data_IF_298447317384
#
_entry.id   IF_298447317384
#
_cell.length_a   1.000
_cell.length_b   1.000
_cell.length_c   1.000
_cell.angle_alpha   90.00
_cell.angle_beta   90.00
_cell.angle_gamma   90.00
#
_symmetry.space_group_name_H-M   'P 1'
#
loop_
_entity.id
_entity.type
_entity.pdbx_description
1 polymer ?
#
# COMPACT_ATOMS: atom_id res chain seq x y z
N UNK A 1 -2.88 -6.72 -11.12
CA UNK A 1 -3.08 -5.56 -10.72
C UNK A 1 -2.15 -5.67 -9.02
N UNK A 2 -0.75 -5.45 -8.72
CA UNK A 2 -0.17 -6.13 -7.45
C UNK A 2 -0.96 -4.87 -6.62
N UNK A 3 -0.66 -5.44 -5.15
CA UNK A 3 -1.42 -5.16 -3.98
C UNK A 3 -0.69 -3.67 -3.76
N UNK A 4 0.28 -3.31 -4.02
CA UNK A 4 0.59 -1.73 -4.33
C UNK A 4 0.24 -1.25 -5.43
N UNK A 5 -0.49 -1.23 -6.25
CA UNK A 5 -1.25 -0.83 -7.64
C UNK A 5 -2.85 -0.04 -7.07
N UNK A 6 -3.22 -1.63 -6.39
CA UNK A 6 -4.78 -1.01 -5.75
C UNK A 6 -4.26 -0.32 -4.89
N UNK A 7 -3.44 -0.40 -3.48
CA UNK A 7 -3.78 0.25 -2.41
C UNK A 7 -3.41 1.91 -2.49
N UNK A 8 -2.90 2.28 -3.99
CA UNK A 8 -2.29 3.75 -4.01
C UNK A 8 -3.76 3.61 -5.00
N UNK A 9 -4.55 3.45 -5.92
CA UNK A 9 -5.85 3.53 -6.54
C UNK A 9 -6.62 4.09 -5.27
N UNK A 10 -6.99 3.15 -4.54
CA UNK A 10 -7.64 2.69 -3.14
C UNK A 10 -7.93 4.29 -2.46
N UNK A 11 -6.55 4.41 -2.33
CA UNK A 11 -6.31 5.66 -1.07
C UNK A 11 -6.44 6.69 -1.80
N UNK A 12 -6.04 7.20 -3.42
CA UNK A 12 -6.92 8.33 -3.93
C UNK A 12 -7.73 8.37 -4.20
N UNK A 13 -8.82 7.33 -4.30
CA UNK A 13 -10.14 7.01 -4.58
C UNK A 13 -11.07 7.54 -3.29
N UNK A 14 -10.37 6.90 -2.18
CA UNK A 14 -11.18 7.35 -0.76
C UNK A 14 -11.10 8.48 -0.39
N UNK A 15 -10.04 9.51 -0.58
CA UNK A 15 -9.16 10.77 -0.75
C UNK A 15 -10.48 11.36 -1.41
N UNK A 16 -10.61 11.59 -2.73
CA UNK A 16 -11.26 12.28 -3.30
C UNK A 16 -12.85 12.24 -3.18
N UNK A 17 -13.65 10.83 -2.75
CA UNK A 17 -14.98 11.32 -2.11
C UNK A 17 -15.07 11.85 -0.78
N UNK A 18 -13.57 11.20 -0.10
CA UNK A 18 -13.94 11.84 1.49
C UNK A 18 -14.76 13.10 1.23
N UNK A 19 -12.86 13.93 0.69
CA UNK A 19 -13.14 15.29 0.57
C UNK A 19 -14.19 15.88 -0.28
N UNK A 20 -14.59 15.36 -1.08
CA UNK A 20 -15.79 16.19 -2.28
C UNK A 20 -16.84 15.67 -0.88
N UNK A 21 -17.23 15.05 -0.61
CA UNK A 21 -17.99 14.95 0.73
C UNK A 21 -18.12 16.21 1.56
N UNK A 22 -16.83 16.11 2.52
CA UNK A 22 -16.75 16.99 3.37
C UNK A 22 -16.89 18.73 2.62
N UNK A 23 -16.11 18.47 2.06
CA UNK A 23 -16.03 20.31 1.18
C UNK A 23 -17.61 20.64 1.13
N UNK A 24 -18.33 19.72 0.19
CA UNK A 24 -19.77 20.11 0.27
C UNK A 24 -20.96 20.33 1.60
N UNK A 25 -20.06 19.68 2.75
CA UNK A 25 -20.96 19.67 4.01
C UNK A 25 -20.39 21.35 4.62
N UNK A 26 -18.98 21.37 3.91
CA UNK A 26 -18.42 22.90 5.19
C UNK A 26 -19.08 24.00 4.26
N UNK A 27 -19.13 23.67 2.96
CA UNK A 27 -19.50 24.85 2.35
C UNK A 27 -21.21 25.14 2.43
N UNK A 28 -22.09 24.35 2.91
CA UNK A 28 -23.64 24.10 2.98
C UNK A 28 -23.26 24.89 4.17
N UNK A 29 -23.12 24.28 5.06
CA UNK A 29 -22.83 24.70 7.22
C UNK A 29 -22.50 26.32 7.14
N UNK A 30 -21.36 26.63 6.24
CA UNK A 30 -20.72 27.68 6.19
C UNK A 30 -21.98 29.24 5.98
N UNK A 31 -22.45 28.92 4.42
CA UNK A 31 -23.39 29.87 3.37
C UNK A 31 -24.82 29.88 4.37
N UNK A 32 -24.63 28.48 5.19
CA UNK A 32 -26.41 28.69 6.03
C UNK A 32 -26.02 29.66 7.40
N UNK A 33 -24.49 29.36 7.86
CA UNK A 33 -24.10 30.57 8.88
C UNK A 33 -24.39 31.95 8.49
N UNK A 34 -23.72 32.09 7.53
CA UNK A 34 -23.42 33.38 6.80
C UNK A 34 -25.05 33.69 6.49
N UNK A 35 -26.02 33.29 6.33
CA UNK A 35 -27.55 33.47 6.07
C UNK A 35 -28.28 33.61 7.05
N UNK A 36 -27.85 32.99 8.07
CA UNK A 36 -28.62 32.97 9.68
C UNK A 36 -28.15 34.47 10.16
N UNK A 37 -26.56 34.64 10.08
CA UNK A 37 -26.01 35.63 10.34
C UNK A 37 -26.45 36.85 9.46
N UNK A 38 -26.84 37.11 8.77
CA UNK A 38 -27.53 38.35 8.17
C UNK A 38 -28.75 38.66 8.31
N UNK A 39 -29.39 37.69 8.31
CA UNK A 39 -31.20 37.69 9.09
C UNK A 39 -31.17 38.12 10.28
N UNK A 40 -30.60 37.81 11.48
CA UNK A 40 -30.17 37.78 13.01
C UNK A 40 -28.70 38.58 13.31
N UNK A 41 -28.64 39.77 13.08
CA UNK A 41 -27.10 39.83 13.51
C UNK A 41 -26.81 39.84 14.54
N UNK A 42 -28.38 40.18 16.11
CA UNK A 42 -27.51 40.09 17.07
C UNK A 42 -27.27 38.51 17.75
N UNK A 43 -28.03 37.72 16.80
CA UNK A 43 -27.62 36.03 17.37
C UNK A 43 -26.12 36.24 16.61
N UNK A 44 -25.51 36.60 16.16
CA UNK A 44 -24.17 36.32 14.97
C UNK A 44 -22.82 35.48 15.81
N UNK A 45 -22.61 35.73 17.34
CA UNK A 45 -21.64 35.03 17.85
C UNK A 45 -22.07 33.37 18.38
N UNK A 46 -23.59 33.55 18.35
CA UNK A 46 -24.32 32.03 18.78
C UNK A 46 -24.08 30.92 17.48
N UNK A 47 -24.53 31.56 16.34
CA UNK A 47 -24.22 30.77 15.22
C UNK A 47 -23.05 30.82 14.61
N UNK A 48 -22.28 31.89 14.67
CA UNK A 48 -20.82 31.21 14.78
C UNK A 48 -20.11 30.27 15.41
N UNK A 49 -20.45 30.35 16.67
CA UNK A 49 -20.34 29.14 17.50
C UNK A 49 -20.83 27.77 17.13
N UNK A 50 -22.10 27.46 17.03
CA UNK A 50 -22.79 26.17 16.67
C UNK A 50 -22.00 26.10 14.91
N UNK A 51 -21.78 26.66 14.42
CA UNK A 51 -21.18 26.61 12.92
C UNK A 51 -19.55 25.88 13.24
N UNK A 52 -18.56 26.54 13.74
CA UNK A 52 -17.61 26.45 14.47
C UNK A 52 -17.43 24.71 14.74
N UNK A 53 -18.78 24.54 15.75
CA UNK A 53 -18.85 22.89 16.42
C UNK A 53 -19.48 21.93 15.31
N UNK A 54 -20.10 22.53 14.36
CA UNK A 54 -20.17 21.64 13.18
C UNK A 54 -19.37 21.49 12.28
N UNK A 55 -18.22 22.26 11.78
CA UNK A 55 -17.28 22.24 10.82
C UNK A 55 -16.26 20.99 11.77
N UNK A 56 -15.99 21.40 13.04
CA UNK A 56 -14.65 20.80 13.72
C UNK A 56 -15.60 19.18 13.50
N UNK A 57 -16.71 19.05 13.66
CA UNK A 57 -17.47 17.77 13.72
C UNK A 57 -17.30 16.76 11.80
N UNK A 58 -17.66 17.68 10.83
CA UNK A 58 -17.47 17.69 9.69
C UNK A 58 -15.52 17.51 9.36
N UNK A 59 -14.86 18.09 9.89
CA UNK A 59 -13.32 17.99 10.12
C UNK A 59 -12.84 16.69 10.28
N UNK A 60 -13.80 16.18 11.36
CA UNK A 60 -13.19 14.87 11.64
C UNK A 60 -13.61 13.61 10.91
N UNK A 61 -14.68 13.70 9.88
CA UNK A 61 -14.34 12.58 8.93
C UNK A 61 -13.71 12.87 8.50
N UNK A 62 -13.16 14.06 7.55
CA UNK A 62 -12.27 14.27 6.63
C UNK A 62 -10.88 13.44 7.47
N UNK A 63 -10.58 13.66 8.27
CA UNK A 63 -9.31 13.36 9.45
C UNK A 63 -9.21 11.45 9.69
N UNK A 64 -10.25 11.13 9.43
CA UNK A 64 -10.53 9.55 9.44
C UNK A 64 -10.24 8.73 8.02
N UNK A 65 -10.63 9.64 6.69
CA UNK A 65 -10.51 9.21 5.77
C UNK A 65 -9.08 9.57 5.28
N UNK A 66 -8.41 10.70 5.61
CA UNK A 66 -7.18 10.53 5.59
C UNK A 66 -6.11 9.77 6.00
N UNK A 67 -6.07 9.86 7.49
CA UNK A 67 -5.55 8.72 8.55
C UNK A 67 -5.76 7.16 7.73
N UNK A 68 -6.74 6.96 7.04
CA UNK A 68 -6.79 5.56 6.03
C UNK A 68 -5.88 5.44 5.00
N UNK A 69 -6.40 6.58 4.34
CA UNK A 69 -5.21 6.81 3.12
C UNK A 69 -3.69 6.49 3.29
N UNK A 70 -3.18 7.50 4.39
CA UNK A 70 -2.05 7.64 5.14
C UNK A 70 -1.74 5.64 5.71
N UNK A 71 -2.86 5.07 6.31
CA UNK A 71 -1.84 3.59 6.40
C UNK A 71 -2.05 2.73 5.13
N UNK A 72 -3.19 2.85 4.61
CA UNK A 72 -3.11 1.74 3.10
C UNK A 72 -1.55 2.33 2.25
N UNK A 73 -1.26 3.66 2.39
CA UNK A 73 0.07 3.99 1.96
C UNK A 73 1.52 3.73 2.32
N UNK A 74 1.63 4.01 3.87
CA UNK A 74 3.21 4.39 4.71
C UNK A 74 3.06 2.70 5.19
N UNK A 75 1.69 2.34 5.77
CA UNK A 75 1.07 1.38 7.02
C UNK A 75 1.26 0.21 6.45
N UNK A 76 0.80 0.02 4.85
CA UNK A 76 -0.40 -1.05 4.58
C UNK A 76 -0.06 -2.76 5.29
N UNK A 77 -1.28 -2.84 5.86
CA UNK A 77 -1.39 -4.30 6.63
C UNK A 77 -0.88 -5.10 5.71
N UNK A 78 -1.47 -5.54 3.97
CA UNK A 78 -1.29 -6.60 3.26
C UNK A 78 0.13 -6.69 2.78
N UNK A 79 1.40 -5.73 2.53
CA UNK A 79 2.35 -5.74 1.60
C UNK A 79 3.25 -6.63 2.88
N UNK A 80 3.54 -6.88 4.39
CA UNK A 80 4.20 -7.56 4.84
C UNK A 80 4.04 -9.09 4.88
N UNK A 81 3.22 -9.84 4.56
CA UNK A 81 3.11 -11.18 4.39
C UNK A 81 3.21 -11.36 2.58
N UNK A 82 2.90 -10.30 2.37
CA UNK A 82 3.35 -11.19 0.57
C UNK A 82 4.93 -10.88 0.55
N UNK A 83 5.87 -9.90 1.11
CA UNK A 83 6.84 -9.58 0.84
C UNK A 83 7.73 -11.12 1.43
N UNK A 84 7.01 -11.28 2.64
CA UNK A 84 7.54 -12.93 3.07
C UNK A 84 7.27 -13.99 2.35
N UNK A 85 6.39 -14.24 1.77
CA UNK A 85 6.04 -15.08 0.87
C UNK A 85 7.11 -14.91 -0.52
N UNK A 86 7.00 -13.99 -1.16
CA UNK A 86 7.90 -13.63 -1.96
C UNK A 86 9.49 -14.04 -2.19
N UNK A 87 10.16 -13.73 -0.94
CA UNK A 87 11.33 -14.06 -0.63
C UNK A 87 11.59 -15.64 -0.10
N UNK A 88 10.81 -16.08 0.34
CA UNK A 88 10.68 -17.66 0.00
C UNK A 88 10.60 -18.11 -1.04
N UNK A 89 9.59 -17.57 -2.01
CA UNK A 89 9.47 -18.16 -3.43
C UNK A 89 11.04 -18.38 -3.93
N UNK A 90 11.89 -16.79 -3.97
CA UNK A 90 13.03 -16.79 -4.29
C UNK A 90 14.14 -17.65 -3.78
N UNK A 91 13.98 -17.48 -2.15
CA UNK A 91 15.34 -19.04 -1.86
C UNK A 91 14.69 -20.09 -2.17
N UNK A 92 13.53 -20.22 -2.43
CA UNK A 92 13.22 -22.04 -3.03
C UNK A 92 13.76 -22.34 -4.64
N UNK A 93 13.72 -21.09 -4.59
CA UNK A 93 14.13 -21.08 -6.39
C UNK A 93 15.73 -21.09 -6.64
N UNK A 94 16.49 -20.43 -6.07
CA UNK A 94 17.90 -20.41 -6.01
C UNK A 94 18.27 -22.03 -5.27
N UNK A 95 17.56 -22.90 -4.29
CA UNK A 95 17.92 -23.83 -3.80
C UNK A 95 17.80 -24.96 -4.75
N UNK A 96 17.02 -24.96 -5.60
CA UNK A 96 16.58 -25.48 -6.95
C UNK A 96 17.77 -25.59 -7.57
N UNK A 97 18.34 -24.62 -8.30
CA UNK A 97 19.26 -24.43 -9.20
C UNK A 97 20.43 -24.83 -8.51
N UNK A 98 20.89 -24.85 -7.22
CA UNK A 98 22.19 -25.54 -6.73
C UNK A 98 21.98 -26.88 -5.96
N UNK A 99 20.44 -27.37 -6.46
CA UNK A 99 20.38 -28.99 -6.34
C UNK A 99 20.88 -29.04 -7.81
N UNK A 100 20.22 -28.20 -8.49
CA UNK A 100 20.69 -28.93 -10.34
C UNK A 100 22.21 -28.92 -11.37
N UNK A 101 22.81 -27.94 -10.19
CA UNK A 101 24.25 -27.88 -10.44
C UNK A 101 24.90 -28.73 -9.95
N UNK A 102 24.60 -29.10 -8.58
CA UNK A 102 25.29 -30.18 -7.74
C UNK A 102 25.50 -31.51 -8.33
N UNK A 103 23.99 -32.18 -8.90
CA UNK A 103 23.93 -33.22 -9.42
C UNK A 103 24.13 -33.13 -10.87
N UNK A 104 24.39 -32.26 -11.81
CA UNK A 104 25.49 -31.75 -12.72
C UNK A 104 26.87 -32.26 -13.08
N UNK A 105 27.15 -32.07 -11.81
CA UNK A 105 28.75 -31.74 -11.36
C UNK A 105 29.18 -33.22 -11.28
N UNK A 106 28.31 -34.31 -9.96
CA UNK A 106 28.54 -35.41 -9.87
C UNK A 106 28.56 -36.30 -11.43
N UNK A 107 27.53 -36.07 -12.00
CA UNK A 107 27.27 -36.65 -13.20
C UNK A 107 28.58 -36.63 -14.02
N UNK A 108 28.82 -35.33 -14.16
CA UNK A 108 30.33 -35.18 -14.94
C UNK A 108 31.44 -35.65 -14.13
N UNK A 109 31.71 -35.38 -13.05
CA UNK A 109 32.68 -36.68 -12.22
C UNK A 109 32.68 -38.50 -12.37
N UNK A 110 31.57 -38.44 -12.45
CA UNK A 110 31.37 -40.16 -12.79
C UNK A 110 31.66 -40.24 -14.23
N UNK A 111 31.08 -39.70 -15.22
CA UNK A 111 32.20 -39.76 -16.61
C UNK A 111 33.59 -39.40 -16.58
N UNK A 112 33.98 -38.54 -15.77
CA UNK A 112 35.82 -38.49 -16.03
C UNK A 112 36.30 -39.31 -15.37
N UNK A 113 35.50 -40.22 -13.96
CA UNK A 113 36.17 -41.34 -13.75
C UNK A 113 36.20 -42.80 -14.63
N UNK A 114 35.04 -42.55 -15.16
CA UNK A 114 34.89 -43.68 -16.05
C UNK A 114 35.61 -43.30 -17.40
N UNK A 115 35.90 -42.03 -17.80
CA UNK A 115 36.93 -42.62 -19.05
C UNK A 115 38.16 -42.99 -19.00
N UNK A 116 38.31 -43.99 -19.92
CA UNK A 116 39.50 -45.22 -19.97
C UNK A 116 40.95 -44.20 -20.07
N UNK A 117 41.82 -44.35 -18.81
CA UNK A 117 42.86 -44.00 -19.20
C UNK A 117 43.70 -44.47 -20.53
N UNK A 118 43.75 -43.32 -20.64
CA UNK A 118 44.55 -43.32 -22.37
C UNK A 118 45.79 -43.78 -22.04
N UNK A 119 46.03 -45.19 -22.22
CA UNK A 119 47.52 -45.87 -22.18
C UNK A 119 48.13 -45.21 -23.65
N UNK A 120 49.20 -44.14 -22.99
CA UNK A 120 50.22 -43.63 -23.73
C UNK A 120 51.13 -44.72 -23.66
N UNK A 121 51.09 -45.84 -24.76
CA UNK A 121 51.92 -47.04 -24.73
C UNK A 121 53.02 -45.70 -25.55
N UNK A 122 54.37 -45.73 -24.60
CA UNK A 122 55.51 -44.89 -24.81
C UNK A 122 56.44 -46.57 -24.46
N UNK A 123 56.92 -46.70 -26.34
CA UNK A 123 57.84 -48.27 -26.92
C UNK A 123 56.96 -49.14 -26.80
#
# INVERSE_FOLDING_TARGET
>A
MGILEVSIFAAGFAMAIGSLMTGLGQGLTAGKAVEGISRQPEAAGKIQGAMILALAFIESIAIYVLAIAIIILFANPFTAPAMSVEKAKAEVEVLKLELEKTKLEKELSMVKAAAPKAETKKK
#
